data_IF_410555567483
#
_entry.id   IF_410555567483
#
_cell.length_a   1.000
_cell.length_b   1.000
_cell.length_c   1.000
_cell.angle_alpha   90.00
_cell.angle_beta   90.00
_cell.angle_gamma   90.00
#
_symmetry.space_group_name_H-M   'P 1'
#
loop_
_entity.id
_entity.type
_entity.pdbx_description
1 polymer ?
#
# COMPACT_ATOMS: atom_id res chain seq x y z
N UNK A 1 -55.21 56.98 45.98
CA UNK A 1 -54.52 56.26 44.68
C UNK A 1 -54.18 55.21 45.46
N UNK A 2 -54.77 54.48 44.79
CA UNK A 2 -54.75 53.18 43.93
C UNK A 2 -54.06 52.21 44.17
N UNK A 3 -54.14 51.20 44.18
CA UNK A 3 -53.62 49.39 44.35
C UNK A 3 -52.55 49.48 42.44
N UNK A 4 -51.82 48.88 43.03
CA UNK A 4 -51.54 47.55 42.08
C UNK A 4 -50.68 46.69 42.26
N UNK A 5 -51.19 45.45 42.31
CA UNK A 5 -50.48 44.05 42.27
C UNK A 5 -49.57 43.99 40.78
N UNK A 6 -48.59 43.37 41.33
CA UNK A 6 -48.67 42.24 39.79
C UNK A 6 -46.99 40.90 40.50
N UNK A 7 -47.68 39.58 39.98
CA UNK A 7 -46.34 38.76 40.26
C UNK A 7 -45.97 38.28 38.36
N UNK A 8 -44.47 37.62 38.46
CA UNK A 8 -44.45 36.83 37.00
C UNK A 8 -42.72 36.81 37.44
N UNK A 9 -42.37 36.05 37.34
CA UNK A 9 -42.59 34.29 36.63
C UNK A 9 -41.38 33.23 36.93
N UNK A 10 -41.79 32.24 36.84
CA UNK A 10 -40.48 30.89 36.94
C UNK A 10 -39.59 31.45 35.57
N UNK A 11 -38.35 30.89 35.79
CA UNK A 11 -37.49 30.56 34.30
C UNK A 11 -36.55 29.27 34.99
N UNK A 12 -37.25 28.01 34.77
CA UNK A 12 -36.84 26.73 34.62
C UNK A 12 -35.87 26.92 33.35
N UNK A 13 -34.37 26.91 33.40
CA UNK A 13 -34.05 26.67 32.19
C UNK A 13 -33.31 25.63 31.89
N UNK A 14 -34.00 24.43 31.39
CA UNK A 14 -33.28 23.15 31.46
C UNK A 14 -32.52 23.32 30.29
N UNK A 15 -31.11 22.55 31.03
CA UNK A 15 -29.59 22.64 30.22
C UNK A 15 -29.54 21.18 30.13
N UNK A 16 -29.27 20.60 28.68
CA UNK A 16 -28.56 19.37 28.05
C UNK A 16 -28.25 18.00 28.35
N UNK A 17 -28.74 17.48 27.43
CA UNK A 17 -27.55 16.59 26.59
C UNK A 17 -28.00 15.91 25.25
N UNK A 18 -28.11 16.82 24.10
CA UNK A 18 -28.02 15.85 23.13
C UNK A 18 -26.61 15.28 23.01
N UNK A 19 -26.32 13.87 23.28
CA UNK A 19 -25.51 13.00 23.44
C UNK A 19 -25.60 12.65 21.38
N UNK A 20 -24.68 13.74 20.68
CA UNK A 20 -24.66 13.18 19.51
C UNK A 20 -23.42 12.06 19.59
N UNK A 21 -23.16 10.74 19.41
CA UNK A 21 -22.38 10.16 19.29
C UNK A 21 -22.02 10.04 17.74
N UNK A 22 -20.67 10.66 17.58
CA UNK A 22 -20.26 10.28 16.62
C UNK A 22 -19.78 9.19 16.12
N UNK A 23 -20.34 8.25 15.52
CA UNK A 23 -19.24 6.71 15.37
C UNK A 23 -18.61 7.36 14.11
N UNK A 24 -17.27 8.17 14.43
CA UNK A 24 -15.99 8.16 13.02
C UNK A 24 -15.31 7.27 12.69
N UNK A 25 -16.59 6.90 11.48
CA UNK A 25 -16.01 6.08 10.08
C UNK A 25 -14.57 6.54 10.40
N UNK A 26 -13.62 5.89 10.53
CA UNK A 26 -12.24 6.17 10.27
C UNK A 26 -12.23 5.90 8.39
N UNK A 27 -12.23 7.09 7.84
CA UNK A 27 -11.98 6.97 6.20
C UNK A 27 -10.44 6.56 6.18
N UNK A 28 -10.74 5.17 5.53
CA UNK A 28 -9.42 4.92 4.91
C UNK A 28 -8.36 5.74 4.29
N UNK A 29 -6.99 6.34 5.13
CA UNK A 29 -6.60 7.61 4.17
C UNK A 29 -6.15 6.75 3.35
N UNK A 30 -6.04 7.21 1.50
CA UNK A 30 -5.60 6.60 0.58
C UNK A 30 -4.04 6.90 0.26
N UNK A 31 -3.50 6.28 0.46
CA UNK A 31 -2.04 5.83 0.04
C UNK A 31 -1.29 6.42 -1.07
N UNK A 32 -0.78 7.45 -1.49
CA UNK A 32 0.03 8.27 -2.85
C UNK A 32 1.30 8.44 -2.69
N UNK A 33 2.01 8.08 -4.03
CA UNK A 33 2.90 8.15 -4.10
C UNK A 33 3.44 8.93 -5.39
N UNK A 34 4.07 10.13 -5.18
CA UNK A 34 4.03 11.05 -6.69
C UNK A 34 5.01 10.20 -7.52
N UNK A 35 4.77 10.85 -9.18
CA UNK A 35 5.27 10.79 -10.29
C UNK A 35 6.89 10.88 -9.79
N UNK A 36 8.19 10.11 -10.39
CA UNK A 36 9.43 10.09 -10.38
C UNK A 36 9.74 9.08 -8.99
N UNK A 37 8.78 8.78 -8.39
CA UNK A 37 8.82 8.27 -6.64
C UNK A 37 10.05 7.14 -6.83
N UNK A 38 10.95 6.94 -6.00
CA UNK A 38 11.80 6.21 -6.37
C UNK A 38 11.83 4.80 -5.32
N UNK A 39 11.84 3.66 -5.87
CA UNK A 39 11.51 2.34 -4.87
C UNK A 39 12.55 1.56 -4.89
N UNK A 40 13.17 1.25 -4.16
CA UNK A 40 14.19 0.27 -3.82
C UNK A 40 13.08 -1.15 -3.84
N UNK A 41 13.04 -2.17 -4.64
CA UNK A 41 12.87 -3.68 -4.33
C UNK A 41 13.86 -4.63 -4.24
N UNK A 42 13.74 -5.78 -3.68
CA UNK A 42 14.21 -7.24 -4.24
C UNK A 42 13.11 -8.47 -4.39
N UNK A 43 13.67 -8.74 -5.23
CA UNK A 43 13.53 -10.10 -6.00
C UNK A 43 13.12 -11.22 -4.63
N UNK A 44 12.13 -11.87 -5.14
CA UNK A 44 11.47 -12.43 -4.00
C UNK A 44 11.73 -14.15 -3.99
N UNK A 45 11.59 -14.50 -5.78
CA UNK A 45 12.10 -15.67 -6.11
C UNK A 45 12.76 -15.60 -7.35
N UNK A 46 13.67 -17.06 -7.74
CA UNK A 46 14.33 -16.85 -8.68
C UNK A 46 13.85 -16.44 -9.89
N UNK A 47 14.19 -15.81 -11.62
CA UNK A 47 13.87 -15.98 -11.84
C UNK A 47 14.53 -15.91 -13.49
N UNK A 48 14.86 -16.95 -14.29
CA UNK A 48 15.25 -17.37 -15.28
C UNK A 48 14.83 -16.75 -16.87
N UNK A 49 15.71 -16.03 -17.57
CA UNK A 49 15.08 -15.42 -19.25
C UNK A 49 16.21 -15.97 -19.95
N UNK A 50 15.64 -16.79 -21.20
CA UNK A 50 16.66 -17.11 -22.15
C UNK A 50 15.98 -16.16 -23.70
N UNK A 51 16.91 -16.53 -24.63
CA UNK A 51 16.50 -16.32 -26.37
C UNK A 51 14.90 -17.30 -26.60
N UNK A 52 14.70 -18.44 -26.12
CA UNK A 52 13.88 -19.30 -26.06
C UNK A 52 12.23 -18.62 -25.66
N UNK A 53 12.52 -18.04 -24.08
CA UNK A 53 11.46 -17.68 -23.03
C UNK A 53 12.15 -16.11 -22.98
N UNK A 54 12.33 -15.27 -23.21
CA UNK A 54 12.72 -13.40 -23.23
C UNK A 54 11.87 -13.12 -22.36
N UNK A 55 10.21 -13.45 -22.26
CA UNK A 55 9.40 -12.62 -21.27
C UNK A 55 9.27 -13.59 -20.06
N UNK A 56 8.96 -12.95 -18.92
CA UNK A 56 8.33 -13.54 -17.55
C UNK A 56 7.04 -12.70 -17.38
N UNK A 57 6.10 -13.05 -17.06
CA UNK A 57 5.24 -12.42 -16.03
C UNK A 57 4.96 -12.69 -14.92
N UNK A 58 4.36 -12.34 -14.10
CA UNK A 58 3.58 -12.54 -12.89
C UNK A 58 5.55 -12.79 -11.43
N UNK A 59 5.91 -12.17 -11.94
CA UNK A 59 6.97 -11.99 -10.98
C UNK A 59 6.93 -10.90 -9.87
N UNK A 60 7.48 -11.73 -8.79
CA UNK A 60 7.11 -11.12 -7.21
C UNK A 60 8.12 -10.51 -6.81
N UNK A 61 8.09 -8.67 -6.39
CA UNK A 61 9.22 -8.02 -5.76
C UNK A 61 8.53 -7.74 -4.60
N UNK A 62 9.46 -6.96 -3.52
CA UNK A 62 8.97 -7.03 -2.04
C UNK A 62 9.56 -5.21 -2.19
N UNK A 63 9.25 -4.12 -1.94
CA UNK A 63 10.00 -3.25 -1.47
C UNK A 63 10.72 -3.47 -0.15
N UNK A 64 12.13 -2.94 -0.36
CA UNK A 64 13.45 -2.60 1.07
C UNK A 64 12.77 -1.65 1.94
N UNK A 65 12.94 -2.37 2.95
CA UNK A 65 12.60 -1.08 4.37
C UNK A 65 13.40 -0.14 4.78
N UNK A 66 13.25 0.67 4.77
CA UNK A 66 14.50 1.72 4.99
C UNK A 66 15.31 1.81 4.27
N UNK A 67 15.44 2.07 2.90
CA UNK A 67 16.05 2.26 1.69
C UNK A 67 15.68 3.08 1.29
N UNK A 68 16.78 3.51 0.45
CA UNK A 68 17.11 5.28 0.06
C UNK A 68 15.42 6.05 -0.91
N UNK A 69 14.71 5.17 -0.46
CA UNK A 69 13.13 5.89 -1.31
C UNK A 69 12.90 7.18 -0.70
N UNK A 70 11.95 7.97 -0.97
CA UNK A 70 11.60 9.28 -0.68
C UNK A 70 10.19 8.85 0.10
N UNK A 71 9.97 7.87 0.46
CA UNK A 71 8.52 7.29 0.88
C UNK A 71 8.68 6.54 1.27
N UNK A 72 7.99 5.92 2.77
CA UNK A 72 7.92 5.21 3.65
C UNK A 72 6.34 4.22 3.15
N UNK A 73 6.53 3.03 2.66
CA UNK A 73 5.36 2.49 2.36
C UNK A 73 5.23 1.16 3.65
N UNK A 74 3.99 0.68 3.66
CA UNK A 74 3.66 0.11 4.67
C UNK A 74 4.95 -1.55 5.13
N UNK A 75 5.10 -2.08 5.99
CA UNK A 75 5.38 -3.34 6.09
C UNK A 75 5.72 -4.36 5.53
N UNK A 76 4.16 -4.82 4.94
CA UNK A 76 3.84 -5.75 3.78
C UNK A 76 3.40 -5.17 2.76
N UNK A 77 4.58 -5.24 1.47
CA UNK A 77 4.11 -4.46 0.74
C UNK A 77 4.89 -5.65 -0.57
N UNK A 78 3.56 -6.12 -1.61
CA UNK A 78 4.01 -6.71 -2.33
C UNK A 78 3.64 -6.28 -3.53
N UNK A 79 5.03 -6.16 -4.97
CA UNK A 79 4.62 -6.20 -6.17
C UNK A 79 4.71 -7.12 -7.40
N UNK A 80 3.63 -6.79 -8.28
CA UNK A 80 3.51 -7.66 -9.28
C UNK A 80 4.26 -7.12 -10.71
N UNK A 81 5.53 -7.76 -11.42
CA UNK A 81 6.04 -7.17 -12.42
C UNK A 81 6.06 -8.31 -13.29
N UNK A 82 6.32 -7.58 -14.58
CA UNK A 82 6.90 -8.74 -15.89
C UNK A 82 8.38 -8.56 -16.02
N UNK A 83 8.82 -9.21 -16.84
CA UNK A 83 10.74 -9.25 -17.01
C UNK A 83 10.54 -9.31 -18.95
N UNK A 84 11.03 -8.54 -19.57
CA UNK A 84 11.80 -8.52 -21.12
C UNK A 84 13.09 -8.56 -20.87
N UNK A 85 13.57 -9.34 -21.44
CA UNK A 85 15.38 -9.47 -21.94
C UNK A 85 15.33 -9.10 -23.43
N UNK A 86 16.11 -7.75 -23.38
CA UNK A 86 15.89 -7.14 -24.81
C UNK A 86 17.54 -6.36 -24.88
N UNK A 87 18.13 -6.82 -25.95
CA UNK A 87 19.54 -5.77 -25.73
C UNK A 87 20.47 -6.17 -25.13
N UNK A 88 21.08 -7.15 -24.37
CA UNK A 88 21.69 -7.53 -23.62
C UNK A 88 21.40 -7.07 -21.74
N UNK A 89 20.00 -6.03 -21.94
CA UNK A 89 19.67 -5.59 -20.52
C UNK A 89 17.99 -6.10 -20.25
N UNK A 90 17.56 -6.98 -19.00
CA UNK A 90 16.47 -7.32 -17.68
C UNK A 90 15.73 -6.06 -17.96
N UNK A 91 14.77 -5.73 -19.10
CA UNK A 91 13.79 -4.84 -18.63
C UNK A 91 12.95 -5.01 -17.57
N UNK A 92 12.48 -4.52 -16.40
CA UNK A 92 11.40 -5.13 -15.75
C UNK A 92 10.40 -4.14 -15.46
N UNK A 93 9.41 -4.00 -15.43
CA UNK A 93 7.79 -2.96 -15.22
C UNK A 93 7.22 -3.37 -14.36
N UNK A 94 6.61 -2.76 -13.26
CA UNK A 94 5.76 -3.33 -12.36
C UNK A 94 4.54 -3.15 -13.04
N UNK A 95 3.33 -3.92 -12.24
CA UNK A 95 2.09 -3.60 -12.90
C UNK A 95 1.30 -3.24 -11.94
N UNK A 96 0.98 -4.08 -10.56
CA UNK A 96 0.41 -3.31 -9.27
C UNK A 96 1.72 -3.72 -8.07
N UNK A 97 1.10 -3.02 -6.99
CA UNK A 97 1.43 -2.64 -5.85
C UNK A 97 0.17 -2.61 -4.85
N UNK A 98 0.63 -4.08 -4.17
CA UNK A 98 -0.53 -4.38 -2.80
C UNK A 98 -0.17 -3.50 -1.64
N UNK A 99 -0.54 -3.64 -0.33
CA UNK A 99 0.35 -3.47 0.81
C UNK A 99 -1.01 -3.94 1.66
N UNK A 100 0.03 -4.16 2.90
CA UNK A 100 -0.71 -4.54 3.99
C UNK A 100 -0.49 -3.89 5.35
N UNK A 101 -1.19 -2.67 5.80
CA UNK A 101 -0.82 -1.69 7.03
C UNK A 101 -1.47 -2.72 7.87
N UNK A 102 -0.65 -2.77 9.29
CA UNK A 102 -0.70 -3.49 10.62
C UNK A 102 -0.67 -2.23 11.85
N UNK A 103 -0.59 -1.73 11.65
CA UNK A 103 -1.19 -0.47 12.68
C UNK A 103 -1.81 -0.49 12.83
N UNK A 104 -2.79 -0.02 14.40
CA UNK A 104 -4.21 0.19 14.77
C UNK A 104 -5.10 -1.17 14.85
N UNK A 105 -4.12 -2.20 15.03
CA UNK A 105 -5.14 -3.68 15.57
C UNK A 105 -6.09 -4.53 14.56
N UNK A 106 -6.14 -4.08 13.71
CA UNK A 106 -7.19 -4.51 12.07
C UNK A 106 -5.94 -4.02 11.29
N UNK A 107 -6.08 -5.19 10.42
CA UNK A 107 -5.10 -5.01 8.75
C UNK A 107 -5.77 -4.12 8.14
N UNK A 108 -5.33 -2.71 7.28
CA UNK A 108 -6.15 -2.67 6.20
C UNK A 108 -5.35 -2.92 4.82
N UNK A 109 -5.93 -2.89 3.65
CA UNK A 109 -5.65 -3.89 2.45
C UNK A 109 -5.64 -2.40 1.36
N UNK A 110 -4.08 -1.94 0.98
CA UNK A 110 -4.22 -0.80 -0.33
C UNK A 110 -3.78 -1.88 -1.29
N UNK A 111 -4.37 -1.45 -2.44
CA UNK A 111 -4.10 -1.81 -4.11
C UNK A 111 -3.99 -1.00 -5.35
N UNK A 112 -2.86 -0.82 -6.32
CA UNK A 112 -3.48 -0.08 -7.43
C UNK A 112 -2.24 -0.84 -8.12
N UNK A 113 -2.57 0.16 -9.78
CA UNK A 113 -1.77 -0.43 -10.64
C UNK A 113 -0.61 0.61 -11.16
N UNK A 114 0.51 -0.04 -10.42
CA UNK A 114 1.35 0.72 -10.85
C UNK A 114 2.48 0.76 -12.01
N UNK A 115 2.65 2.09 -12.45
CA UNK A 115 3.20 2.14 -13.64
C UNK A 115 4.85 2.19 -13.31
N UNK A 116 5.77 1.65 -12.96
CA UNK A 116 7.58 1.61 -12.85
C UNK A 116 8.14 0.64 -13.61
N UNK A 117 9.35 1.42 -13.53
CA UNK A 117 10.67 0.74 -14.35
C UNK A 117 11.81 0.57 -13.59
N UNK A 118 12.46 -0.54 -13.99
CA UNK A 118 13.72 -1.19 -13.14
C UNK A 118 14.73 -0.51 -14.01
N UNK A 119 15.99 0.78 -12.70
CA UNK A 119 17.07 1.07 -13.19
C UNK A 119 18.18 -0.08 -12.46
N UNK A 120 19.28 -0.28 -13.19
CA UNK A 120 20.61 -0.69 -12.13
C UNK A 120 21.24 0.09 -11.40
N UNK A 121 22.20 -0.44 -10.68
CA UNK A 121 23.08 0.22 -9.30
C UNK A 121 23.55 1.74 -10.16
N UNK A 122 23.97 1.50 -11.49
CA UNK A 122 24.72 2.45 -12.55
C UNK A 122 23.63 3.38 -13.02
N UNK A 123 22.45 3.37 -13.04
CA UNK A 123 21.78 4.68 -13.00
C UNK A 123 21.38 4.28 -14.73
N UNK A 124 21.41 3.05 -15.25
CA UNK A 124 21.25 2.49 -16.66
C UNK A 124 19.39 1.89 -16.29
N UNK A 125 18.57 2.02 -17.78
CA UNK A 125 17.70 1.63 -18.08
C UNK A 125 17.90 -0.15 -17.82
N UNK A 126 17.26 -0.80 -17.26
CA UNK A 126 17.38 -2.03 -17.63
C UNK A 126 18.29 -2.80 -16.61
N UNK A 127 18.12 -4.51 -15.94
CA UNK A 127 18.87 -4.88 -14.82
C UNK A 127 20.13 -5.62 -16.22
N UNK A 128 21.64 -5.06 -15.15
CA UNK A 128 22.33 -5.99 -15.74
C UNK A 128 22.62 -7.41 -14.65
N UNK A 129 21.59 -8.60 -15.50
CA UNK A 129 21.36 -9.84 -15.14
C UNK A 129 21.69 -11.08 -16.02
N UNK A 130 22.93 -10.38 -16.54
CA UNK A 130 23.34 -11.85 -17.77
C UNK A 130 24.11 -12.71 -16.74
N UNK A 131 24.21 -13.94 -17.50
CA UNK A 131 25.15 -14.93 -16.37
C UNK A 131 26.19 -15.28 -17.38
N UNK A 132 26.16 -14.72 -18.66
CA UNK A 132 27.63 -15.04 -19.54
C UNK A 132 27.56 -14.05 -20.22
N UNK A 133 28.62 -13.39 -20.72
CA UNK A 133 29.22 -12.04 -21.50
C UNK A 133 28.25 -12.25 -22.96
N UNK A 134 28.00 -13.10 -23.36
CA UNK A 134 26.64 -13.46 -24.99
C UNK A 134 25.34 -13.12 -24.29
N UNK A 135 25.00 -12.85 -22.65
CA UNK A 135 24.04 -12.43 -22.65
C UNK A 135 22.64 -13.72 -22.64
N UNK A 136 23.13 -15.00 -23.28
CA UNK A 136 22.36 -15.82 -23.65
C UNK A 136 21.13 -16.52 -22.39
N UNK A 137 21.87 -16.09 -21.14
CA UNK A 137 20.84 -16.02 -20.15
C UNK A 137 20.82 -15.09 -19.27
N UNK A 138 19.49 -14.86 -18.52
CA UNK A 138 19.84 -13.94 -17.43
C UNK A 138 18.93 -14.10 -16.19
N UNK A 139 19.57 -13.93 -15.21
CA UNK A 139 18.47 -14.55 -13.83
C UNK A 139 18.33 -13.55 -13.18
N UNK A 140 17.48 -13.20 -12.41
CA UNK A 140 17.21 -12.35 -11.11
C UNK A 140 17.60 -13.39 -9.99
N UNK A 141 18.41 -13.47 -8.91
CA UNK A 141 18.57 -14.42 -7.89
C UNK A 141 17.51 -13.47 -6.46
N UNK A 142 16.96 -14.42 -5.44
CA UNK A 142 16.19 -14.14 -4.70
C UNK A 142 16.34 -12.97 -3.80
N UNK A 143 16.23 -12.06 -3.14
CA UNK A 143 17.07 -10.95 -2.49
C UNK A 143 18.28 -10.18 -3.38
N UNK A 144 18.46 -10.34 -4.51
CA UNK A 144 18.62 -8.88 -5.69
C UNK A 144 17.74 -7.83 -5.50
N UNK A 145 18.62 -7.01 -5.09
CA UNK A 145 17.64 -5.15 -5.10
C UNK A 145 18.28 -4.85 -6.60
N UNK A 146 17.37 -3.66 -6.56
CA UNK A 146 17.42 -2.66 -7.66
C UNK A 146 16.41 -1.97 -7.12
N UNK A 147 16.66 -0.47 -8.29
CA UNK A 147 15.59 0.82 -8.00
C UNK A 147 14.76 0.26 -9.25
N UNK A 148 13.16 0.95 -8.99
CA UNK A 148 11.95 1.01 -9.67
C UNK A 148 11.66 2.47 -9.38
N UNK A 149 11.14 3.36 -10.47
CA UNK A 149 11.13 4.30 -10.45
C UNK A 149 9.72 4.87 -11.26
N UNK A 150 8.33 5.73 -10.81
CA UNK A 150 7.67 5.29 -11.12
C UNK A 150 7.22 6.45 -12.57
N UNK A 151 6.74 6.43 -13.45
CA UNK A 151 6.16 6.95 -14.71
C UNK A 151 5.57 8.23 -14.18
N UNK A 152 4.57 7.39 -13.57
CA UNK A 152 3.28 8.52 -12.90
C UNK A 152 2.96 8.65 -11.97
N UNK A 153 1.73 9.66 -11.41
CA UNK A 153 1.76 9.68 -9.97
C UNK A 153 0.87 7.74 -9.78
N UNK A 154 1.04 7.37 -8.65
CA UNK A 154 0.08 6.36 -7.58
C UNK A 154 -1.14 6.41 -6.57
N UNK A 155 -1.69 6.22 -6.64
CA UNK A 155 -3.19 6.04 -5.97
C UNK A 155 -3.17 4.79 -5.56
N UNK A 156 -3.07 4.10 -4.22
CA UNK A 156 -3.14 3.32 -3.78
C UNK A 156 -4.94 2.71 -2.95
N UNK A 157 -5.43 2.36 -3.20
CA UNK A 157 -7.09 2.49 -2.89
C UNK A 157 -7.07 1.19 -1.90
N UNK A 158 -8.03 1.54 -0.61
CA UNK A 158 -8.23 0.94 0.15
C UNK A 158 -8.91 -0.04 -0.41
N UNK A 159 -8.92 -1.84 0.00
CA UNK A 159 -9.98 -2.59 -0.34
C UNK A 159 -10.29 -3.11 0.56
N UNK A 160 -11.80 -3.99 0.12
CA UNK A 160 -12.37 -4.89 1.26
C UNK A 160 -11.53 -5.99 2.09
N UNK A 161 -11.72 -5.97 3.46
CA UNK A 161 -10.83 -6.83 4.03
C UNK A 161 -11.64 -7.85 4.82
N UNK A 162 -12.21 -8.87 4.12
CA UNK A 162 -13.27 -9.64 5.28
C UNK A 162 -13.02 -9.87 6.55
N UNK A 163 -11.47 -10.51 6.63
CA UNK A 163 -10.95 -10.63 8.07
C UNK A 163 -11.17 -9.37 9.28
N UNK A 164 -11.23 -8.21 8.63
CA UNK A 164 -11.37 -7.29 9.87
C UNK A 164 -12.59 -7.27 9.81
N UNK A 165 -13.40 -7.35 8.80
CA UNK A 165 -15.45 -7.50 9.17
C UNK A 165 -15.48 -8.51 10.18
N UNK A 166 -15.19 -10.12 9.76
CA UNK A 166 -15.00 -11.08 10.90
C UNK A 166 -14.76 -11.01 12.30
N UNK A 167 -13.86 -10.49 11.96
CA UNK A 167 -13.08 -9.94 13.47
C UNK A 167 -13.65 -8.88 14.11
N UNK A 168 -14.68 -7.98 13.87
CA UNK A 168 -15.25 -7.14 14.16
C UNK A 168 -16.35 -7.57 15.17
N UNK A 169 -17.04 -8.55 13.89
CA UNK A 169 -18.22 -9.40 13.91
C UNK A 169 -18.08 -10.76 15.93
N UNK A 170 -16.75 -11.09 15.57
CA UNK A 170 -16.34 -11.78 16.44
C UNK A 170 -16.25 -10.81 17.97
N UNK A 171 -15.93 -9.85 18.19
CA UNK A 171 -15.68 -9.00 19.03
C UNK A 171 -17.03 -8.57 19.67
N UNK A 172 -18.15 -8.50 18.63
CA UNK A 172 -19.40 -7.80 18.83
C UNK A 172 -20.47 -9.01 19.36
N UNK A 173 -20.18 -10.19 18.90
CA UNK A 173 -20.87 -11.50 19.54
C UNK A 173 -20.19 -11.23 21.13
N UNK A 174 -18.92 -11.38 21.04
CA UNK A 174 -18.19 -11.80 22.41
C UNK A 174 -18.53 -10.96 23.99
N UNK A 175 -19.11 -9.48 23.28
CA UNK A 175 -19.20 -8.67 24.32
C UNK A 175 -20.89 -9.04 24.86
N UNK A 176 -21.43 -10.03 24.71
CA UNK A 176 -22.52 -10.56 25.51
C UNK A 176 -22.48 -11.22 26.87
N UNK A 177 -21.21 -11.80 27.18
CA UNK A 177 -21.18 -12.50 28.26
C UNK A 177 -20.49 -11.63 29.49
N UNK A 178 -21.61 -11.37 30.13
CA UNK A 178 -20.92 -10.76 31.91
C UNK A 178 -21.21 -11.78 32.66
N UNK A 179 -20.42 -12.16 33.02
CA UNK A 179 -20.76 -13.23 34.99
C UNK A 179 -21.67 -12.80 35.44
#
# INVERSE_FOLDING_TARGET
MAQRTLRLTSLLTGLSASLLLSSGMAQAETLHLPNEAIIEVAVIESTAFTPEAPRRGDMLLRPVANAAGDIALPSHCLITADGLLDGGRLRVSAQTLTCIATDGGESEIFSGEMSATAYDADGRFGLDACVDAECREARLLPSRTFIMRLGHDLTLEPKDNPSARINEERRQASGGDTP
#
